data_IF_747680038072
#
_entry.id   IF_747680038072
#
_cell.length_a   1.000
_cell.length_b   1.000
_cell.length_c   1.000
_cell.angle_alpha   90.00
_cell.angle_beta   90.00
_cell.angle_gamma   90.00
#
_symmetry.space_group_name_H-M   'P 1'
#
loop_
_entity.id
_entity.type
_entity.pdbx_description
1 polymer ?
#
# COMPACT_ATOMS: atom_id res chain seq x y z
N UNK A 1 -13.61 45.00 16.40
CA UNK A 1 -13.79 44.18 15.55
C UNK A 1 -14.47 42.78 15.87
N UNK A 2 -16.08 42.93 16.24
CA UNK A 2 -16.67 41.50 16.47
C UNK A 2 -17.00 41.19 15.13
N UNK A 3 -16.53 40.38 14.92
CA UNK A 3 -16.35 38.91 13.99
C UNK A 3 -17.70 38.50 14.28
N UNK A 4 -19.00 39.00 13.66
CA UNK A 4 -20.46 38.43 13.25
C UNK A 4 -19.94 36.82 12.98
N UNK A 5 -19.77 35.39 13.44
CA UNK A 5 -19.87 34.24 13.13
C UNK A 5 -20.73 33.79 12.32
N UNK A 6 -21.26 33.48 11.40
CA UNK A 6 -22.59 32.99 10.83
C UNK A 6 -22.41 31.37 11.85
N UNK A 7 -23.32 31.08 12.02
CA UNK A 7 -23.66 29.74 12.80
C UNK A 7 -23.38 28.84 11.75
N UNK A 8 -23.22 29.18 11.02
CA UNK A 8 -22.49 27.80 9.96
C UNK A 8 -21.21 27.84 9.80
N UNK A 9 -20.80 26.66 10.69
CA UNK A 9 -19.50 26.03 10.75
C UNK A 9 -19.45 25.02 9.78
N UNK A 10 -18.41 25.32 8.60
CA UNK A 10 -17.97 23.99 7.10
C UNK A 10 -17.54 23.02 7.78
N UNK A 11 -17.69 21.71 8.10
CA UNK A 11 -16.78 20.57 8.52
C UNK A 11 -15.70 20.77 7.79
N UNK A 12 -14.68 20.52 8.53
CA UNK A 12 -13.53 20.20 8.56
C UNK A 12 -13.23 18.48 8.31
N UNK A 13 -12.74 17.83 7.29
CA UNK A 13 -12.39 16.42 7.32
C UNK A 13 -10.54 16.38 7.21
N UNK A 14 -10.30 15.18 7.99
CA UNK A 14 -8.72 14.99 8.07
C UNK A 14 -8.70 13.52 7.16
N UNK A 15 -8.03 13.76 5.89
CA UNK A 15 -8.24 12.61 5.37
C UNK A 15 -6.73 12.09 5.37
N UNK A 16 -6.53 10.86 5.29
CA UNK A 16 -5.07 9.64 5.20
C UNK A 16 -5.60 8.39 4.22
N UNK A 17 -4.18 8.60 3.28
CA UNK A 17 -4.33 7.19 2.32
C UNK A 17 -2.76 6.59 2.49
N UNK A 18 -3.18 5.22 3.41
CA UNK A 18 -1.69 5.44 4.03
C UNK A 18 -1.45 4.13 2.96
N UNK A 19 -0.35 4.68 2.70
CA UNK A 19 0.87 3.31 1.71
C UNK A 19 2.04 2.88 2.44
N UNK A 20 2.85 2.17 1.54
CA UNK A 20 3.66 1.20 2.12
C UNK A 20 5.17 1.88 2.28
N UNK A 21 5.47 3.33 2.21
CA UNK A 21 6.72 3.93 1.68
C UNK A 21 6.08 5.62 2.44
N UNK A 22 5.07 6.04 1.66
CA UNK A 22 4.36 7.61 2.30
C UNK A 22 3.10 7.05 2.33
N UNK A 23 2.30 8.11 2.88
CA UNK A 23 1.03 8.14 3.18
C UNK A 23 0.87 10.12 3.44
N UNK A 24 -0.29 10.27 1.86
CA UNK A 24 -0.98 10.82 1.60
C UNK A 24 -1.78 11.80 2.86
N UNK A 25 -1.69 12.81 2.94
CA UNK A 25 -2.72 13.38 4.08
C UNK A 25 -3.45 14.90 3.35
N UNK A 26 -4.81 14.80 3.20
CA UNK A 26 -5.19 16.14 3.06
C UNK A 26 -5.98 16.52 4.25
N UNK A 27 -6.49 17.67 4.07
CA UNK A 27 -7.64 19.19 5.30
C UNK A 27 -8.08 19.24 3.97
N UNK A 28 -9.49 18.94 3.90
CA UNK A 28 -10.77 18.77 3.34
C UNK A 28 -11.97 19.77 3.69
N UNK A 29 -11.80 20.86 3.38
CA UNK A 29 -13.03 21.28 4.01
C UNK A 29 -14.99 21.51 3.23
N UNK A 30 -16.04 21.35 4.09
CA UNK A 30 -16.81 20.84 3.50
C UNK A 30 -17.80 22.14 3.35
N UNK A 31 -17.61 22.84 1.93
CA UNK A 31 -18.90 24.13 1.94
C UNK A 31 -19.93 23.47 1.59
N UNK A 32 -20.45 24.24 1.29
CA UNK A 32 -22.23 23.86 0.90
C UNK A 32 -22.48 23.29 -0.76
N UNK A 33 -21.75 23.68 -1.78
CA UNK A 33 -21.65 23.41 -2.60
C UNK A 33 -20.16 22.35 -3.44
N UNK A 34 -19.31 22.66 -2.69
CA UNK A 34 -18.39 22.20 -3.04
C UNK A 34 -17.04 21.42 -2.21
N UNK A 35 -16.57 20.64 -2.35
CA UNK A 35 -15.25 20.36 -1.14
C UNK A 35 -14.06 21.00 -1.70
N UNK A 36 -13.74 21.67 -0.50
CA UNK A 36 -12.02 22.45 -0.71
C UNK A 36 -11.15 21.78 -0.24
N UNK A 37 -9.80 21.19 -0.85
CA UNK A 37 -8.79 20.85 -0.09
C UNK A 37 -7.69 22.13 -0.11
N UNK A 38 -7.41 22.43 1.49
CA UNK A 38 -7.33 23.68 1.87
C UNK A 38 -5.67 22.77 2.19
N UNK A 39 -5.11 21.84 2.70
CA UNK A 39 -4.10 21.14 2.70
C UNK A 39 -3.57 20.10 2.25
N UNK A 40 -2.74 19.80 1.86
CA UNK A 40 -1.94 18.69 1.17
C UNK A 40 -0.78 18.11 1.74
N UNK A 41 -0.11 17.11 2.08
CA UNK A 41 0.96 16.80 2.44
C UNK A 41 1.17 15.34 1.87
N UNK A 42 2.62 14.90 1.91
CA UNK A 42 3.04 13.71 2.22
C UNK A 42 4.02 13.40 2.86
N UNK A 43 3.44 12.12 3.88
CA UNK A 43 4.40 11.97 5.15
C UNK A 43 4.82 10.77 4.37
N UNK A 44 6.45 10.52 4.79
CA UNK A 44 7.63 9.99 4.21
C UNK A 44 7.56 9.07 5.50
N UNK A 45 7.68 7.52 5.73
CA UNK A 45 7.80 6.69 6.44
C UNK A 45 9.22 6.01 6.71
N UNK A 46 9.67 5.70 7.64
CA UNK A 46 11.24 4.85 8.20
C UNK A 46 11.14 3.79 8.07
N UNK A 47 10.01 3.04 7.83
CA UNK A 47 9.40 1.41 7.91
C UNK A 47 10.25 0.45 7.17
N UNK A 48 10.90 1.00 6.05
CA UNK A 48 11.81 0.39 4.81
C UNK A 48 13.08 0.40 5.59
N UNK A 49 13.92 1.39 5.97
CA UNK A 49 14.65 1.57 6.77
C UNK A 49 14.68 0.43 7.91
N UNK A 50 14.07 0.90 9.16
CA UNK A 50 13.61 0.10 9.81
C UNK A 50 13.97 -1.62 9.85
N UNK A 51 12.92 -2.02 8.83
CA UNK A 51 13.30 -3.79 8.33
C UNK A 51 14.76 -3.64 8.03
N UNK A 52 15.29 -2.69 6.90
CA UNK A 52 16.50 -3.14 6.48
C UNK A 52 17.83 -3.35 7.92
N UNK A 53 17.61 -2.20 8.55
CA UNK A 53 18.26 -2.33 10.15
C UNK A 53 18.15 -3.49 11.01
N UNK A 54 17.27 -3.95 11.27
CA UNK A 54 16.35 -5.01 11.91
C UNK A 54 17.09 -6.94 10.92
N UNK A 55 17.40 -6.96 9.37
CA UNK A 55 17.83 -7.78 8.90
C UNK A 55 19.30 -8.13 9.03
N UNK A 56 19.98 -6.41 8.94
CA UNK A 56 21.40 -6.32 9.14
C UNK A 56 22.07 -6.96 10.53
N UNK A 57 21.03 -6.50 11.42
CA UNK A 57 21.39 -7.13 12.84
C UNK A 57 21.09 -8.42 12.90
N UNK A 58 20.14 -9.40 12.50
CA UNK A 58 19.74 -10.44 12.01
C UNK A 58 21.20 -11.30 11.42
N UNK A 59 21.37 -10.96 10.30
CA UNK A 59 22.66 -11.58 9.26
C UNK A 59 23.86 -11.37 10.13
N UNK A 60 24.38 -10.58 11.01
CA UNK A 60 25.22 -10.08 11.80
C UNK A 60 25.38 -11.51 13.34
N UNK A 61 23.91 -11.26 13.50
CA UNK A 61 23.68 -12.58 14.67
C UNK A 61 23.98 -13.88 14.15
N UNK A 62 23.28 -14.25 12.76
CA UNK A 62 23.54 -15.26 12.36
C UNK A 62 25.12 -15.93 12.13
N UNK A 63 25.75 -14.95 11.46
CA UNK A 63 27.37 -14.60 11.48
C UNK A 63 28.34 -15.10 12.63
N UNK A 64 28.08 -14.88 13.57
CA UNK A 64 28.72 -14.68 14.91
C UNK A 64 28.46 -16.15 15.32
N UNK A 65 27.22 -16.76 15.29
CA UNK A 65 26.40 -18.06 15.60
C UNK A 65 27.27 -19.21 14.62
N UNK A 66 27.18 -18.83 13.47
CA UNK A 66 28.41 -19.99 12.47
C UNK A 66 29.74 -20.36 12.87
N UNK A 67 30.02 -19.10 13.30
CA UNK A 67 31.51 -19.25 13.66
C UNK A 67 31.93 -20.32 14.97
N UNK A 68 32.99 -21.21 13.95
CA UNK A 68 33.36 -22.48 14.48
C UNK A 68 33.77 -22.64 16.17
N UNK A 69 33.94 -20.73 17.04
CA UNK A 69 34.64 -21.18 18.34
C UNK A 69 33.92 -21.70 18.98
N UNK A 70 32.30 -21.59 19.30
CA UNK A 70 31.94 -22.20 20.65
C UNK A 70 30.36 -22.21 19.67
N UNK A 71 29.51 -23.63 19.52
CA UNK A 71 28.35 -23.62 19.43
C UNK A 71 27.54 -22.74 21.22
N UNK A 72 26.42 -21.94 20.13
CA UNK A 72 25.84 -21.59 21.53
C UNK A 72 23.63 -21.32 20.72
N UNK A 73 22.88 -22.54 21.66
CA UNK A 73 21.72 -22.40 21.07
C UNK A 73 20.66 -21.29 20.95
N UNK A 74 20.52 -20.81 19.97
CA UNK A 74 19.65 -19.90 19.59
C UNK A 74 18.51 -19.65 20.95
N UNK A 75 18.69 -18.23 21.29
CA UNK A 75 17.56 -18.13 22.31
C UNK A 75 16.48 -17.23 22.16
N UNK A 76 16.17 -17.30 20.18
CA UNK A 76 15.16 -16.52 19.76
C UNK A 76 14.23 -17.50 19.71
N UNK A 77 13.98 -18.94 19.39
CA UNK A 77 12.81 -19.63 19.59
C UNK A 77 11.69 -19.27 20.66
N UNK A 78 12.49 -18.65 21.86
CA UNK A 78 11.64 -18.68 22.90
C UNK A 78 10.70 -16.99 22.79
N UNK A 79 11.18 -16.28 22.04
CA UNK A 79 11.08 -14.69 21.53
C UNK A 79 9.13 -14.92 20.40
N UNK A 80 9.27 -15.95 20.10
CA UNK A 80 7.90 -15.76 19.21
C UNK A 80 6.76 -16.17 20.03
N UNK A 81 7.27 -17.24 21.26
CA UNK A 81 6.01 -17.17 22.26
C UNK A 81 5.60 -16.21 23.32
N UNK A 82 6.80 -15.45 23.37
CA UNK A 82 6.58 -13.79 24.27
C UNK A 82 6.06 -12.97 23.58
N UNK A 83 5.87 -12.95 22.20
CA UNK A 83 4.85 -11.58 21.62
C UNK A 83 3.45 -11.52 22.57
N UNK A 84 3.20 -10.52 23.20
CA UNK A 84 1.78 -10.33 23.50
C UNK A 84 0.83 -10.23 22.76
N UNK A 85 -0.50 -10.43 22.64
CA UNK A 85 -1.61 -10.35 21.45
C UNK A 85 -1.78 -8.45 21.06
N UNK A 86 -1.62 -9.29 20.05
CA UNK A 86 -1.52 -7.40 19.27
C UNK A 86 0.14 -6.98 18.48
N UNK A 87 0.84 -7.47 19.07
CA UNK A 87 2.18 -7.14 18.98
C UNK A 87 2.20 -6.94 17.40
N UNK A 88 2.86 -5.39 16.97
CA UNK A 88 3.23 -5.32 15.67
C UNK A 88 4.64 -5.36 15.28
N UNK A 89 5.05 -5.73 13.78
CA UNK A 89 6.62 -5.62 13.20
C UNK A 89 7.18 -4.05 13.90
N UNK A 90 8.01 -4.04 14.15
CA UNK A 90 8.46 -2.76 14.49
C UNK A 90 8.57 -1.71 13.40
N UNK A 91 8.91 -1.93 12.22
CA UNK A 91 8.40 -1.07 10.87
C UNK A 91 7.05 -0.44 10.68
N UNK A 92 6.26 -1.73 11.00
CA UNK A 92 4.57 -1.36 10.68
C UNK A 92 4.08 -0.81 12.22
N UNK A 93 4.50 -0.84 13.18
CA UNK A 93 4.49 0.02 14.61
C UNK A 93 4.84 1.35 14.39
N UNK A 94 5.81 1.43 13.71
CA UNK A 94 6.29 3.06 13.29
C UNK A 94 5.60 3.87 12.43
N UNK A 95 4.76 2.98 11.19
CA UNK A 95 4.10 4.03 10.65
C UNK A 95 2.55 4.08 11.19
N UNK A 96 2.46 3.15 11.75
CA UNK A 96 0.75 3.57 12.67
C UNK A 96 1.43 4.40 13.79
N UNK A 97 2.18 4.79 14.08
CA UNK A 97 2.68 5.98 15.41
C UNK A 97 2.86 7.39 14.43
N UNK A 98 3.23 7.04 13.09
CA UNK A 98 3.33 8.95 12.59
C UNK A 98 2.18 9.05 12.20
N UNK A 99 1.03 8.07 11.70
CA UNK A 99 0.06 8.75 11.65
C UNK A 99 -0.96 9.14 12.62
N UNK A 100 -0.56 8.78 14.05
CA UNK A 100 -1.39 9.01 15.01
C UNK A 100 -0.91 10.49 15.25
N UNK A 101 0.48 10.22 15.72
CA UNK A 101 1.23 11.54 16.13
C UNK A 101 0.59 12.76 14.73
N UNK A 102 0.60 12.59 14.06
CA UNK A 102 0.52 13.93 12.96
C UNK A 102 -1.03 13.83 13.17
N UNK A 103 -2.31 13.26 13.28
CA UNK A 103 -3.62 13.04 13.55
C UNK A 103 -3.74 13.97 14.61
N UNK A 104 -3.18 13.64 15.90
CA UNK A 104 -2.81 14.58 16.96
C UNK A 104 -2.93 16.41 16.72
N UNK A 105 -1.08 16.31 15.88
CA UNK A 105 -1.30 17.88 15.51
C UNK A 105 -1.87 18.31 14.90
N UNK A 106 -2.61 18.00 14.29
CA UNK A 106 -3.79 18.35 13.28
C UNK A 106 -5.05 18.34 14.16
N UNK A 107 -5.38 17.69 15.04
CA UNK A 107 -6.72 17.84 15.76
C UNK A 107 -6.11 18.90 16.41
N UNK A 108 -5.07 19.24 16.87
CA UNK A 108 -4.98 20.48 17.80
C UNK A 108 -4.61 21.73 17.19
N UNK A 109 -4.14 21.69 16.15
CA UNK A 109 -3.75 23.18 15.22
C UNK A 109 -5.30 23.50 14.33
N UNK A 110 -6.29 22.72 14.07
CA UNK A 110 -7.58 22.93 13.13
C UNK A 110 -8.53 22.33 14.24
N UNK A 111 -9.65 22.76 13.97
CA UNK A 111 -11.24 22.14 14.13
C UNK A 111 -11.52 20.94 12.96
N UNK A 112 -10.81 19.79 13.59
CA UNK A 112 -11.69 18.62 12.68
C UNK A 112 -12.19 18.06 13.30
N UNK A 113 -13.09 17.69 12.63
CA UNK A 113 -14.70 17.38 12.73
C UNK A 113 -14.64 15.56 12.82
N UNK A 114 -14.45 15.41 11.56
CA UNK A 114 -14.34 13.99 11.55
C UNK A 114 -13.04 13.56 10.70
N UNK A 115 -12.60 11.87 10.72
CA UNK A 115 -11.16 11.89 10.10
C UNK A 115 -11.84 10.50 9.04
N UNK A 116 -11.10 10.81 8.07
CA UNK A 116 -11.59 9.54 6.96
C UNK A 116 -10.16 9.02 6.30
N UNK A 117 -10.29 7.48 6.57
CA UNK A 117 -8.89 6.61 6.26
C UNK A 117 -9.12 5.46 4.99
N UNK A 118 -8.44 6.10 3.95
CA UNK A 118 -8.74 5.10 2.88
C UNK A 118 -8.31 3.66 3.39
N UNK A 119 -9.21 2.52 2.98
CA UNK A 119 -9.23 1.31 3.83
C UNK A 119 -9.44 0.46 2.52
N UNK A 120 -8.77 0.46 1.67
CA UNK A 120 -8.50 -0.35 0.64
C UNK A 120 -7.51 -1.74 1.04
N UNK A 121 -8.93 -3.42 0.74
CA UNK A 121 -7.71 -4.45 1.49
C UNK A 121 -6.75 -5.04 0.39
N UNK A 122 -6.14 -5.31 0.23
CA UNK A 122 -5.14 -6.03 -0.69
C UNK A 122 -5.92 -7.60 -0.11
N UNK A 123 -6.24 -8.63 -1.43
CA UNK A 123 -7.26 -9.74 -1.70
C UNK A 123 -5.54 -10.00 -1.68
N UNK A 124 -5.03 -10.78 -0.72
CA UNK A 124 -3.87 -11.90 -1.01
C UNK A 124 -4.14 -13.39 -1.24
N UNK A 125 -5.27 -13.90 -1.25
CA UNK A 125 -5.83 -15.23 -1.63
C UNK A 125 -6.55 -14.80 -3.03
N UNK A 126 -6.82 -14.14 -3.92
CA UNK A 126 -7.08 -13.71 -5.39
C UNK A 126 -5.95 -13.23 -6.01
N UNK A 127 -5.01 -12.49 -5.12
CA UNK A 127 -3.71 -12.20 -5.75
C UNK A 127 -2.84 -13.38 -6.28
N UNK A 128 -3.21 -14.12 -5.48
CA UNK A 128 -2.45 -15.62 -5.40
C UNK A 128 -3.03 -16.58 -6.66
N UNK A 129 -4.53 -16.97 -6.53
CA UNK A 129 -4.93 -17.61 -7.10
C UNK A 129 -6.30 -17.06 -7.86
N UNK A 130 -6.55 -16.32 -9.22
CA UNK A 130 -7.34 -15.15 -9.67
C UNK A 130 -8.94 -16.41 -9.71
N UNK A 131 -8.74 -17.84 -9.74
CA UNK A 131 -9.93 -18.83 -9.66
C UNK A 131 -10.55 -19.13 -8.37
N UNK A 132 -10.32 -18.80 -7.27
CA UNK A 132 -10.52 -18.93 -6.35
C UNK A 132 -12.04 -18.14 -5.87
N UNK A 133 -13.34 -19.14 -5.90
CA UNK A 133 -14.70 -18.91 -5.44
C UNK A 133 -15.20 -19.33 -4.96
N UNK A 134 -16.67 -18.65 -4.35
CA UNK A 134 -17.44 -19.89 -3.21
C UNK A 134 -16.73 -20.23 -1.88
N UNK A 135 -16.48 -21.40 -1.28
CA UNK A 135 -16.10 -21.40 -0.12
C UNK A 135 -14.96 -21.40 0.16
N UNK A 136 -13.90 -21.53 -0.49
CA UNK A 136 -12.93 -21.16 -0.96
C UNK A 136 -12.11 -19.86 -0.72
N UNK A 137 -13.22 -18.86 -1.18
CA UNK A 137 -12.99 -17.54 -1.16
C UNK A 137 -14.10 -16.94 -0.37
N UNK A 138 -13.68 -15.99 1.16
CA UNK A 138 -14.71 -15.18 1.81
C UNK A 138 -14.67 -14.39 2.14
N UNK A 139 -14.26 -13.62 0.91
CA UNK A 139 -14.18 -12.28 0.66
C UNK A 139 -14.81 -11.51 -0.58
N UNK A 140 -15.81 -10.68 -0.28
CA UNK A 140 -16.50 -9.91 -1.75
C UNK A 140 -16.04 -9.82 -2.66
N UNK A 141 -16.66 -9.22 -3.26
CA UNK A 141 -16.91 -8.72 -4.73
C UNK A 141 -15.90 -7.55 -5.42
N UNK A 142 -15.26 -6.58 -4.60
CA UNK A 142 -14.15 -5.78 -5.07
C UNK A 142 -12.95 -6.29 -5.89
N UNK A 143 -13.06 -7.32 -6.43
CA UNK A 143 -11.57 -7.86 -6.70
C UNK A 143 -10.81 -7.21 -8.16
N UNK A 144 -11.81 -6.74 -8.64
CA UNK A 144 -10.85 -5.62 -10.00
C UNK A 144 -10.37 -4.29 -9.80
N UNK A 145 -11.23 -3.64 -8.50
CA UNK A 145 -10.85 -2.47 -8.16
C UNK A 145 -9.14 -2.70 -6.91
N UNK A 146 -9.04 -3.91 -6.48
CA UNK A 146 -8.16 -4.42 -5.30
C UNK A 146 -6.87 -4.75 -6.46
N UNK A 147 -6.96 -5.93 -7.42
CA UNK A 147 -6.00 -5.72 -8.35
C UNK A 147 -5.37 -4.31 -9.27
N UNK A 148 -6.23 -3.69 -9.51
CA UNK A 148 -5.72 -2.10 -10.27
C UNK A 148 -5.02 -1.92 -8.69
N UNK A 149 -5.38 -1.08 -8.07
CA UNK A 149 -4.56 -0.82 -6.91
C UNK A 149 -3.27 -1.67 -6.22
N UNK A 150 -3.24 -2.97 -6.61
CA UNK A 150 -1.86 -3.37 -6.51
C UNK A 150 -1.01 -3.47 -7.02
N UNK A 151 -1.37 -3.70 -8.74
CA UNK A 151 -0.40 -2.72 -10.22
C UNK A 151 0.01 -1.50 -9.79
N UNK A 152 -1.05 -0.39 -9.38
CA UNK A 152 -0.72 0.86 -9.33
C UNK A 152 0.29 0.54 -7.98
N UNK A 153 0.58 0.41 -7.32
CA UNK A 153 1.56 0.47 -5.88
C UNK A 153 2.92 -0.49 -6.66
N UNK A 154 2.38 -1.72 -7.57
CA UNK A 154 3.58 -2.09 -7.06
C UNK A 154 4.53 -1.36 -8.63
N UNK A 155 3.65 -1.19 -9.52
CA UNK A 155 4.65 -0.42 -10.15
C UNK A 155 4.67 1.23 -10.37
N UNK A 156 4.16 1.68 -8.65
CA UNK A 156 4.90 2.52 -8.50
C UNK A 156 4.17 4.35 -9.11
N UNK A 157 2.83 3.71 -9.68
CA UNK A 157 2.20 5.04 -10.74
C UNK A 157 3.11 5.38 -11.47
N UNK A 158 3.38 4.55 -12.74
CA UNK A 158 4.04 4.16 -13.71
C UNK A 158 3.93 3.21 -14.56
N UNK A 159 3.81 3.26 -16.06
CA UNK A 159 3.66 2.76 -17.10
C UNK A 159 4.97 1.45 -16.81
N UNK A 160 4.15 0.64 -17.47
CA UNK A 160 6.11 -0.63 -17.34
C UNK A 160 6.78 -0.66 -18.34
N UNK A 161 5.90 -0.11 -19.33
CA UNK A 161 6.46 0.11 -21.18
C UNK A 161 7.47 1.29 -21.09
N UNK A 162 6.80 2.69 -20.86
CA UNK A 162 7.24 4.04 -21.29
C UNK A 162 7.61 4.69 -19.92
N UNK A 163 7.32 4.24 -18.55
CA UNK A 163 7.63 4.61 -17.49
C UNK A 163 6.92 6.24 -17.02
N UNK A 164 5.61 6.49 -18.00
CA UNK A 164 4.96 7.50 -18.17
C UNK A 164 4.13 7.50 -16.74
N UNK A 165 3.95 8.89 -16.32
CA UNK A 165 2.99 8.83 -14.92
C UNK A 165 2.18 9.60 -15.14
N UNK A 166 1.35 9.94 -14.32
CA UNK A 166 0.45 10.72 -14.24
C UNK A 166 -0.93 10.74 -15.04
N UNK A 167 -0.98 9.87 -15.40
CA UNK A 167 -1.82 9.32 -16.43
C UNK A 167 -2.82 7.85 -16.17
N UNK A 168 -4.00 8.17 -16.71
CA UNK A 168 -4.93 7.06 -16.53
C UNK A 168 -4.59 5.67 -16.75
N UNK A 169 -4.30 4.91 -15.98
CA UNK A 169 -3.39 3.20 -16.52
C UNK A 169 -4.67 1.96 -16.17
N UNK A 170 -4.44 1.55 -16.96
CA UNK A 170 -5.11 0.09 -17.48
C UNK A 170 -4.26 -1.37 -17.36
N UNK A 171 -5.25 -2.03 -16.83
CA UNK A 171 -4.61 -3.57 -16.37
C UNK A 171 -4.49 -4.12 -17.89
N UNK A 172 -3.41 -4.72 -18.07
CA UNK A 172 -1.93 -5.29 -18.83
C UNK A 172 -2.06 -7.24 -18.98
N UNK A 173 -2.69 -7.62 -20.29
CA UNK A 173 -2.07 -8.87 -19.90
C UNK A 173 -0.67 -9.14 -20.79
N UNK A 174 0.67 -9.55 -20.20
CA UNK A 174 1.54 -10.14 -20.42
C UNK A 174 1.40 -11.25 -21.73
N UNK A 175 0.91 -12.27 -21.23
CA UNK A 175 -0.01 -13.37 -22.28
C UNK A 175 -0.83 -13.03 -22.19
N UNK A 176 -1.72 -12.51 -23.36
CA UNK A 176 -2.86 -11.73 -24.03
C UNK A 176 -4.17 -13.18 -23.43
N UNK A 177 -5.22 -12.55 -23.26
CA UNK A 177 -6.21 -13.42 -22.93
C UNK A 177 -6.72 -14.66 -24.01
N UNK A 178 -6.38 -13.80 -25.34
CA UNK A 178 -6.69 -14.58 -26.50
C UNK A 178 -5.34 -15.79 -26.57
N UNK A 179 -4.83 -15.93 -26.03
CA UNK A 179 -3.51 -16.71 -26.48
C UNK A 179 -3.47 -17.24 -25.06
N UNK A 180 -4.73 -17.62 -24.38
CA UNK A 180 -4.46 -18.33 -22.95
C UNK A 180 -4.09 -17.66 -21.56
N UNK A 181 -3.41 -16.85 -21.66
CA UNK A 181 -3.19 -15.58 -21.03
C UNK A 181 -4.29 -15.29 -19.62
N UNK A 182 -3.59 -15.95 -18.55
CA UNK A 182 -4.73 -15.72 -17.03
C UNK A 182 -4.47 -14.27 -16.57
N UNK A 183 -5.52 -14.32 -15.82
CA UNK A 183 -6.10 -13.18 -14.95
C UNK A 183 -4.98 -13.04 -13.78
N UNK A 184 -4.19 -13.86 -13.47
CA UNK A 184 -3.16 -13.79 -12.41
C UNK A 184 -1.90 -12.78 -12.30
N UNK A 185 -1.96 -11.87 -11.31
CA UNK A 185 -0.92 -11.39 -11.03
C UNK A 185 0.23 -11.42 -11.90
N UNK A 186 1.10 -12.27 -11.29
CA UNK A 186 1.69 -13.04 -12.79
C UNK A 186 2.27 -12.75 -14.23
N UNK A 187 0.71 -12.49 -14.79
CA UNK A 187 0.10 -11.97 -15.57
C UNK A 187 0.10 -10.87 -16.07
N UNK A 188 -0.21 -9.98 -15.23
CA UNK A 188 -0.82 -8.74 -15.18
C UNK A 188 0.27 -7.78 -14.59
N UNK A 189 0.45 -6.92 -15.48
CA UNK A 189 1.09 -5.27 -15.58
C UNK A 189 0.38 -4.02 -15.44
N UNK A 190 0.70 -2.99 -15.34
CA UNK A 190 0.33 -1.34 -15.21
C UNK A 190 0.57 -0.70 -16.73
N UNK A 191 -0.23 -0.13 -17.40
CA UNK A 191 0.55 0.31 -18.73
C UNK A 191 -0.82 1.16 -19.32
N UNK A 192 -0.31 2.42 -19.71
CA UNK A 192 -0.85 3.47 -20.18
C UNK A 192 -1.75 3.04 -21.24
N UNK A 193 -2.75 3.79 -21.85
CA UNK A 193 -3.79 3.17 -22.84
C UNK A 193 -2.77 3.41 -24.50
N UNK A 194 -1.90 4.09 -24.59
CA UNK A 194 -1.41 3.95 -25.72
C UNK A 194 0.20 2.57 -26.10
N UNK A 195 0.62 2.32 -25.02
CA UNK A 195 1.06 1.33 -24.77
C UNK A 195 0.57 -0.03 -24.84
N UNK A 196 -0.47 -0.33 -24.66
CA UNK A 196 -1.82 -1.22 -24.22
C UNK A 196 -2.10 -1.32 -26.01
N UNK A 197 -3.15 -0.39 -26.39
CA UNK A 197 -3.31 -0.27 -27.40
C UNK A 197 -2.07 -0.50 -28.85
N UNK A 198 -0.34 -0.57 -28.45
CA UNK A 198 0.22 -0.70 -29.42
C UNK A 198 0.86 -2.37 -28.94
N UNK A 199 0.53 -2.81 -28.14
CA UNK A 199 0.97 -4.17 -27.93
C UNK A 199 -0.60 -4.97 -28.19
N UNK A 200 -1.35 -4.51 -27.92
CA UNK A 200 -2.42 -5.30 -28.31
C UNK A 200 -2.71 -7.00 -27.90
N UNK A 201 -2.86 -7.77 -29.00
CA UNK A 201 -2.57 -9.35 -28.94
C UNK A 201 -1.01 -9.46 -28.89
N UNK A 202 -0.36 -9.08 -28.94
CA UNK A 202 0.99 -9.28 -29.11
C UNK A 202 1.63 -10.16 -28.09
N UNK A 203 2.50 -11.15 -27.29
CA UNK A 203 3.01 -11.96 -26.33
C UNK A 203 4.01 -10.21 -26.12
N UNK A 204 4.38 -10.65 -25.17
CA UNK A 204 5.20 -9.18 -24.79
C UNK A 204 6.93 -9.37 -24.90
N UNK A 205 6.82 -11.06 -25.45
CA UNK A 205 8.53 -11.25 -25.83
C UNK A 205 8.60 -10.51 -27.59
N UNK A 206 7.65 -10.47 -28.18
CA UNK A 206 7.17 -10.16 -29.61
C UNK A 206 7.26 -8.53 -29.56
N UNK A 207 6.42 -8.16 -28.79
CA UNK A 207 6.20 -6.76 -28.33
C UNK A 207 7.84 -5.80 -27.93
N UNK A 208 8.73 -6.58 -27.33
CA UNK A 208 9.75 -6.26 -26.54
C UNK A 208 10.90 -6.26 -27.57
N UNK A 209 10.52 -7.49 -28.53
CA UNK A 209 11.84 -8.05 -28.96
C UNK A 209 13.09 -7.05 -29.28
N UNK A 210 12.72 -6.02 -29.21
CA UNK A 210 14.20 -4.92 -29.29
C UNK A 210 14.60 -3.83 -28.24
N UNK A 211 13.82 -4.31 -27.06
CA UNK A 211 14.33 -3.96 -25.76
C UNK A 211 14.84 -5.15 -25.16
N UNK A 212 15.01 -5.78 -24.68
CA UNK A 212 15.58 -7.10 -24.28
C UNK A 212 16.06 -6.82 -22.72
N UNK A 213 16.60 -6.07 -22.59
CA UNK A 213 16.50 -5.71 -20.60
C UNK A 213 15.13 -4.84 -20.19
N UNK A 214 14.54 -4.01 -20.95
CA UNK A 214 13.08 -4.09 -20.46
C UNK A 214 12.49 -5.17 -19.69
N UNK A 215 12.20 -6.00 -21.22
CA UNK A 215 11.83 -7.91 -21.18
C UNK A 215 12.35 -8.61 -19.98
N UNK A 216 13.82 -8.50 -19.73
CA UNK A 216 13.92 -9.23 -18.48
C UNK A 216 13.41 -8.50 -16.66
N UNK A 217 13.56 -7.09 -17.30
CA UNK A 217 13.03 -6.28 -16.08
C UNK A 217 11.27 -6.66 -15.81
N UNK A 218 10.47 -6.90 -16.80
CA UNK A 218 9.12 -7.01 -16.39
C UNK A 218 9.35 -8.51 -15.88
N UNK A 219 9.91 -9.21 -16.51
CA UNK A 219 10.34 -10.64 -16.39
C UNK A 219 10.19 -10.69 -14.81
N UNK A 220 10.96 -10.36 -14.34
CA UNK A 220 11.51 -10.34 -12.95
C UNK A 220 10.52 -9.66 -11.97
N UNK A 221 9.83 -9.05 -12.22
CA UNK A 221 9.14 -7.62 -11.73
C UNK A 221 7.57 -8.46 -11.42
N UNK A 222 7.06 -9.54 -12.60
CA UNK A 222 5.99 -10.23 -12.14
C UNK A 222 6.46 -11.37 -11.40
N UNK A 223 7.34 -11.53 -11.20
CA UNK A 223 7.54 -13.05 -9.98
C UNK A 223 7.54 -12.55 -8.44
N UNK A 224 7.51 -11.13 -8.36
CA UNK A 224 7.69 -10.58 -7.24
C UNK A 224 6.48 -9.81 -6.82
N UNK A 225 5.84 -10.53 -5.44
CA UNK A 225 5.31 -10.47 -4.74
C UNK A 225 5.40 -8.81 -4.55
N UNK A 226 3.85 -8.14 -3.97
CA UNK A 226 4.30 -6.48 -3.30
C UNK A 226 4.72 -6.81 -2.37
N UNK A 227 5.74 -6.23 -1.84
CA UNK A 227 6.79 -6.33 -0.21
C UNK A 227 6.02 -6.55 0.50
N UNK A 228 4.86 -5.22 0.58
CA UNK A 228 4.41 -4.71 1.87
C UNK A 228 2.95 -4.73 2.03
N UNK A 229 2.25 -5.80 1.19
CA UNK A 229 0.57 -5.50 0.96
C UNK A 229 0.13 -6.28 2.60
N UNK A 230 0.97 -7.09 2.79
CA UNK A 230 0.43 -7.15 4.21
C UNK A 230 0.81 -6.53 5.62
N UNK A 231 1.65 -5.86 5.21
CA UNK A 231 1.89 -4.95 5.91
C UNK A 231 1.33 -3.75 6.30
N UNK A 232 0.68 -2.90 4.40
CA UNK A 232 -0.32 -2.33 4.12
C UNK A 232 -1.75 -2.62 5.04
N UNK A 233 -1.99 -3.76 4.47
CA UNK A 233 -3.02 -3.88 5.55
C UNK A 233 -3.29 -4.08 6.63
N UNK A 234 -2.29 -4.79 7.96
CA UNK A 234 -2.01 -4.54 8.94
C UNK A 234 -1.68 -3.45 9.42
N UNK A 235 -1.12 -2.15 8.51
CA UNK A 235 -1.03 -0.74 9.38
C UNK A 235 -2.38 -0.38 9.11
N UNK A 236 -3.47 -0.28 7.73
CA UNK A 236 -4.35 0.58 7.50
C UNK A 236 -5.49 0.08 8.69
N UNK A 237 -5.89 -1.30 8.68
CA UNK A 237 -6.68 -1.92 10.10
C UNK A 237 -6.23 -1.07 11.73
N UNK A 238 -4.90 -1.46 11.48
CA UNK A 238 -4.55 -0.85 12.85
C UNK A 238 -4.64 0.66 13.28
N UNK A 239 -4.25 1.32 12.26
CA UNK A 239 -4.59 2.97 12.54
C UNK A 239 -5.97 3.24 12.49
N UNK A 240 -6.98 3.03 11.88
CA UNK A 240 -8.38 3.00 12.08
C UNK A 240 -8.91 2.79 13.85
N UNK A 241 -8.23 1.70 14.29
CA UNK A 241 -8.32 1.61 15.50
C UNK A 241 -7.80 2.45 16.44
N UNK A 242 -6.61 2.92 16.33
CA UNK A 242 -5.64 3.73 17.31
C UNK A 242 -6.31 5.27 17.05
N UNK A 243 -6.65 5.36 15.64
CA UNK A 243 -7.14 6.87 15.37
C UNK A 243 -8.99 7.07 16.21
N UNK A 244 -9.56 5.62 16.21
CA UNK A 244 -10.98 5.68 17.24
C UNK A 244 -11.07 6.47 18.48
N UNK A 245 -9.54 5.87 19.26
CA UNK A 245 -9.49 6.47 20.40
C UNK A 245 -9.28 7.70 20.31
N UNK A 246 -8.98 8.64 19.37
CA UNK A 246 -8.75 9.68 19.54
C UNK A 246 -10.20 10.93 20.16
N UNK A 247 -11.11 10.44 20.10
CA UNK A 247 -12.54 11.00 20.25
C UNK A 247 -12.71 12.04 19.32
N UNK A 248 -12.47 11.78 17.84
CA UNK A 248 -12.53 11.70 16.55
C UNK A 248 -13.72 11.39 16.13
N UNK A 249 -14.55 11.12 15.11
CA UNK A 249 -15.31 10.33 14.24
C UNK A 249 -14.56 9.93 12.89
N UNK A 250 -14.32 8.25 12.96
CA UNK A 250 -13.63 7.75 12.23
C UNK A 250 -14.19 7.21 10.91
N UNK A 251 -14.14 7.76 9.75
CA UNK A 251 -14.61 7.08 8.51
C UNK A 251 -13.90 6.35 7.90
N UNK A 252 -14.32 4.95 6.85
CA UNK A 252 -13.42 4.57 6.39
C UNK A 252 -13.84 4.41 4.67
N UNK A 253 -12.76 4.46 3.57
CA UNK A 253 -13.78 5.25 2.19
C UNK A 253 -13.13 4.21 1.60
#
# INVERSE_FOLDING_TARGET
LTLHSNEYIQPVELKFDPGSEQTGIGIVLHGKNRLSAIYAAVLTHRGQEIKSNLDSRRMIRRARRNRKTRYRQARFLNRVRSKHKGWLAPSVQSRVNNIVEWSKRFIRLSPVDFITVESVKFDMQKMENAAVEGLEYQRGTLFDYEVKEYLLEKYNYSCVYCGVKNVPFEKEHVIPRSRGGSNRISNLVLSCHDCNQKKDNLPIDEFLKDNPALLKKIKAQLKSSLKDAAAVNITRKKIVKELSALNVPVLTG
#
